data_IF_987450147826
#
_entry.id   IF_987450147826
#
_cell.length_a   1.000
_cell.length_b   1.000
_cell.length_c   1.000
_cell.angle_alpha   90.00
_cell.angle_beta   90.00
_cell.angle_gamma   90.00
#
_symmetry.space_group_name_H-M   'P 1'
#
loop_
_entity.id
_entity.type
_entity.pdbx_description
1 polymer ?
#
# COMPACT_ATOMS: atom_id res chain seq x y z
N UNK A 1 -5.84 -11.91 -9.37
CA UNK A 1 -4.31 -12.15 -9.81
C UNK A 1 -4.16 -13.00 -10.71
N UNK A 2 -2.74 -12.78 -11.47
CA UNK A 2 -2.12 -12.91 -12.60
C UNK A 2 -2.52 -14.58 -12.15
N UNK A 3 -3.39 -15.49 -13.43
CA UNK A 3 -2.85 -16.83 -13.53
C UNK A 3 -1.58 -17.13 -14.18
N UNK A 4 -1.22 -18.34 -14.22
CA UNK A 4 -0.33 -18.93 -14.71
C UNK A 4 -0.60 -18.95 -16.30
N UNK A 5 0.32 -19.43 -16.81
CA UNK A 5 0.32 -19.21 -18.71
C UNK A 5 1.60 -19.52 -19.36
N UNK A 6 1.46 -20.31 -20.45
CA UNK A 6 2.49 -20.66 -21.08
C UNK A 6 3.53 -20.22 -22.14
N UNK A 7 2.36 -19.22 -22.55
CA UNK A 7 2.91 -17.55 -23.61
C UNK A 7 2.32 -16.78 -22.81
N UNK A 8 2.94 -15.15 -23.38
CA UNK A 8 2.60 -14.10 -23.18
C UNK A 8 0.83 -14.13 -23.80
N UNK A 9 0.59 -14.20 -24.78
CA UNK A 9 -0.41 -13.93 -25.54
C UNK A 9 -1.94 -15.06 -24.42
N UNK A 10 -1.46 -15.85 -24.02
CA UNK A 10 -2.43 -16.92 -22.81
C UNK A 10 -2.74 -15.89 -21.63
N UNK A 11 -1.93 -15.29 -21.06
CA UNK A 11 -1.48 -14.60 -19.66
C UNK A 11 -2.26 -13.08 -20.27
N UNK A 12 -2.01 -12.84 -21.44
CA UNK A 12 -2.36 -10.95 -21.20
C UNK A 12 -3.90 -11.84 -21.39
N UNK A 13 -4.41 -12.65 -22.28
CA UNK A 13 -6.59 -12.79 -22.66
C UNK A 13 -6.78 -12.98 -21.44
N UNK A 14 -6.44 -14.18 -20.40
CA UNK A 14 -6.42 -14.23 -19.36
C UNK A 14 -7.35 -13.65 -18.33
N UNK A 15 -6.03 -12.74 -18.39
CA UNK A 15 -5.94 -11.97 -16.98
C UNK A 15 -7.03 -11.04 -17.47
N UNK A 16 -7.92 -10.80 -16.17
CA UNK A 16 -9.12 -10.04 -15.42
C UNK A 16 -8.59 -9.00 -14.28
N UNK A 17 -9.13 -8.27 -14.09
CA UNK A 17 -9.03 -6.97 -12.95
C UNK A 17 -10.62 -7.52 -12.01
N UNK A 18 -9.82 -8.14 -10.95
CA UNK A 18 -11.05 -7.87 -10.18
C UNK A 18 -11.28 -7.00 -9.10
N UNK A 19 -12.32 -5.81 -9.87
CA UNK A 19 -12.00 -4.90 -8.61
C UNK A 19 -13.41 -4.65 -7.96
N UNK A 20 -13.12 -4.39 -6.97
CA UNK A 20 -14.43 -4.12 -5.85
C UNK A 20 -15.33 -2.89 -6.06
N UNK A 21 -16.33 -2.98 -5.64
CA UNK A 21 -17.37 -1.57 -5.83
C UNK A 21 -16.75 -0.80 -5.15
N UNK A 22 -15.66 -0.86 -3.67
CA UNK A 22 -15.21 0.08 -2.59
C UNK A 22 -13.71 -0.37 -3.20
N UNK A 23 -13.04 0.60 -3.37
CA UNK A 23 -11.45 0.14 -3.14
C UNK A 23 -10.55 1.71 -2.53
N UNK A 24 -10.07 1.02 -1.40
CA UNK A 24 -9.16 2.49 -0.62
C UNK A 24 -7.78 1.15 -1.57
N UNK A 25 -6.47 2.34 -1.51
CA UNK A 25 -5.31 1.94 -1.84
C UNK A 25 -4.70 1.71 -0.83
N UNK A 26 -4.51 2.53 0.14
CA UNK A 26 -4.35 2.16 1.27
C UNK A 26 -4.31 1.77 2.11
N UNK A 27 -6.00 1.49 2.05
CA UNK A 27 -5.95 -0.04 2.95
C UNK A 27 -5.53 -1.47 2.14
N UNK A 28 -5.58 -1.65 0.64
CA UNK A 28 -5.41 -2.70 0.39
C UNK A 28 -3.66 -3.10 0.39
N UNK A 29 -2.83 -2.07 0.22
CA UNK A 29 -1.58 -1.77 0.13
C UNK A 29 -0.95 -1.58 1.53
N UNK A 30 -1.31 -0.96 3.08
CA UNK A 30 -0.86 -0.89 3.84
C UNK A 30 -1.89 -1.45 4.51
N UNK A 31 -3.07 -1.47 4.91
CA UNK A 31 -3.24 -1.67 6.30
C UNK A 31 -3.87 -3.62 5.92
N UNK A 32 -3.44 -4.00 5.12
CA UNK A 32 -3.85 -5.69 4.72
C UNK A 32 -2.39 -6.30 5.61
N UNK A 33 -1.32 -6.12 5.47
CA UNK A 33 -0.22 -6.35 5.75
C UNK A 33 0.13 -5.82 7.10
N UNK A 34 -0.11 -4.53 7.63
CA UNK A 34 0.04 -4.30 9.01
C UNK A 34 -0.50 -4.61 10.24
N UNK A 35 -1.20 -5.87 9.94
CA UNK A 35 -0.97 -7.30 11.02
C UNK A 35 0.07 -7.82 11.21
N UNK A 36 0.93 -8.05 10.48
CA UNK A 36 2.16 -8.01 10.71
C UNK A 36 3.26 -7.36 11.10
N UNK A 37 3.30 -6.88 12.41
CA UNK A 37 3.97 -5.74 12.61
C UNK A 37 5.27 -5.63 12.28
N UNK A 38 6.28 -7.08 12.17
CA UNK A 38 7.24 -7.12 11.88
C UNK A 38 7.67 -6.93 10.34
N UNK A 39 7.03 -6.60 9.55
CA UNK A 39 6.88 -6.72 8.18
C UNK A 39 7.69 -5.80 7.57
N UNK A 40 8.97 -5.38 6.81
CA UNK A 40 9.15 -4.39 6.43
C UNK A 40 8.73 -3.71 5.07
N UNK A 41 8.08 -2.86 5.01
CA UNK A 41 7.34 -2.02 3.88
C UNK A 41 8.28 -1.09 2.77
N UNK A 42 9.50 -0.01 3.87
CA UNK A 42 9.49 0.52 3.10
C UNK A 42 10.96 0.84 3.49
N UNK A 43 12.38 0.76 2.71
CA UNK A 43 13.53 0.98 3.22
C UNK A 43 14.01 2.34 2.15
N UNK A 44 14.32 3.46 3.30
CA UNK A 44 14.89 4.77 2.60
C UNK A 44 15.91 4.80 3.04
N UNK A 45 17.04 5.22 1.61
CA UNK A 45 17.91 5.88 2.16
C UNK A 45 18.39 7.18 1.46
N UNK A 46 18.60 8.08 2.88
CA UNK A 46 18.62 9.64 2.79
C UNK A 46 20.46 9.70 1.61
N UNK A 47 20.62 11.21 1.15
CA UNK A 47 22.09 11.42 0.50
C UNK A 47 23.08 11.42 1.19
N UNK A 48 22.94 11.27 2.35
CA UNK A 48 24.41 10.71 3.72
C UNK A 48 24.15 9.56 3.90
N UNK A 49 23.59 8.72 2.80
CA UNK A 49 23.58 7.10 3.13
C UNK A 49 23.32 6.40 4.59
N UNK A 50 22.07 7.54 5.17
CA UNK A 50 21.64 6.77 6.67
C UNK A 50 20.32 5.66 6.09
N UNK A 51 20.27 5.49 6.49
CA UNK A 51 19.09 4.13 6.38
C UNK A 51 17.89 4.37 7.35
N UNK A 52 16.76 4.14 6.95
CA UNK A 52 15.63 4.21 7.25
C UNK A 52 14.55 3.32 7.39
N UNK A 53 14.25 2.44 7.49
CA UNK A 53 13.26 1.42 7.62
C UNK A 53 11.42 1.51 8.24
N UNK A 54 11.25 1.30 7.64
CA UNK A 54 9.41 1.30 8.10
C UNK A 54 8.79 -0.12 7.75
N UNK A 55 8.30 -0.49 8.75
CA UNK A 55 7.45 -1.39 8.67
C UNK A 55 5.65 -1.11 8.52
N UNK A 56 5.15 -2.15 8.03
CA UNK A 56 3.78 -1.84 7.26
C UNK A 56 2.80 -1.06 8.59
N UNK A 57 3.26 -1.71 10.37
CA UNK A 57 2.81 -0.86 10.78
C UNK A 57 2.64 0.04 11.17
N UNK A 58 4.46 0.52 11.02
CA UNK A 58 5.10 2.13 11.48
C UNK A 58 4.06 3.01 10.20
N UNK A 59 3.99 2.52 8.93
CA UNK A 59 3.31 3.43 7.87
C UNK A 59 1.57 3.35 7.79
N UNK A 60 1.18 2.63 8.64
CA UNK A 60 0.15 2.84 8.95
C UNK A 60 0.04 3.45 10.01
N UNK A 61 0.24 3.41 10.85
CA UNK A 61 0.44 4.68 12.11
C UNK A 61 0.27 6.13 12.04
N UNK A 62 1.79 6.36 10.97
CA UNK A 62 1.91 7.41 10.41
C UNK A 62 0.90 8.16 9.53
N UNK A 63 0.68 7.36 8.48
CA UNK A 63 -0.52 8.15 7.37
C UNK A 63 -1.90 8.10 8.48
N UNK A 64 -2.35 7.32 9.28
CA UNK A 64 -3.32 8.22 10.02
C UNK A 64 -3.57 8.82 10.84
N UNK A 65 -1.98 9.18 11.34
CA UNK A 65 -1.74 10.64 12.13
C UNK A 65 -1.67 11.77 11.42
N UNK A 66 -1.35 11.66 10.10
CA UNK A 66 -1.40 12.65 8.71
C UNK A 66 -3.30 12.63 8.72
N UNK A 67 -3.71 11.95 8.30
CA UNK A 67 -5.25 11.82 7.65
C UNK A 67 -5.93 12.49 8.82
N UNK A 68 -5.40 11.91 10.22
CA UNK A 68 -6.60 12.93 11.43
C UNK A 68 -5.83 14.61 11.58
N UNK A 69 -4.89 14.78 11.37
CA UNK A 69 -4.54 16.30 10.99
C UNK A 69 -5.23 17.12 9.85
N UNK A 70 -4.99 16.15 8.85
CA UNK A 70 -5.76 16.88 7.66
C UNK A 70 -7.47 17.21 8.17
N UNK A 71 -7.91 15.92 8.64
CA UNK A 71 -9.41 16.26 8.55
C UNK A 71 -9.72 17.16 9.91
N UNK A 72 -9.16 17.24 10.47
CA UNK A 72 -8.74 18.64 11.83
C UNK A 72 -8.48 19.88 11.11
N UNK A 73 -7.87 20.25 9.95
CA UNK A 73 -7.48 21.01 9.15
C UNK A 73 -9.00 21.60 7.87
N UNK A 74 -10.17 20.65 8.33
CA UNK A 74 -10.97 20.56 7.26
C UNK A 74 -11.14 20.13 6.09
N UNK A 75 -10.15 19.30 5.87
CA UNK A 75 -9.97 18.66 4.40
C UNK A 75 -11.24 17.55 4.70
N UNK A 76 -11.81 17.03 3.26
CA UNK A 76 -12.98 16.37 3.56
C UNK A 76 -12.68 15.78 1.78
N UNK A 77 -13.12 14.77 1.68
CA UNK A 77 -13.31 13.87 0.59
C UNK A 77 -13.54 14.66 -0.58
N UNK A 78 -13.35 15.26 -1.25
CA UNK A 78 -13.47 15.83 -2.90
C UNK A 78 -14.67 15.01 -3.07
#
# INVERSE_FOLDING_TARGET
>A
MLKPGETYEEIYHNFKWEIPEYYNIGVDICDKWANQRYRLALLYRDQEGKEQKYTFWELKNLSNQLSNALRTSGIVIG
#
